data_IF_775405997450
#
_entry.id   IF_775405997450
#
_cell.length_a   1.000
_cell.length_b   1.000
_cell.length_c   1.000
_cell.angle_alpha   90.00
_cell.angle_beta   90.00
_cell.angle_gamma   90.00
#
_symmetry.space_group_name_H-M   'P 1'
#
loop_
_entity.id
_entity.type
_entity.pdbx_description
1 polymer ?
#
# COMPACT_ATOMS: atom_id res chain seq x y z
N UNK A 1 56.14 8.85 11.31
CA UNK A 1 54.61 8.01 11.30
C UNK A 1 55.05 6.56 10.54
N UNK A 2 54.74 5.57 11.31
CA UNK A 2 55.47 4.58 10.75
C UNK A 2 54.53 3.91 9.41
N UNK A 3 55.72 3.07 8.46
CA UNK A 3 54.69 2.44 7.03
C UNK A 3 53.42 1.84 7.33
N UNK A 4 53.77 1.20 8.69
CA UNK A 4 52.94 0.17 9.21
C UNK A 4 51.44 1.06 9.54
N UNK A 5 51.41 2.26 9.87
CA UNK A 5 50.03 3.08 10.34
C UNK A 5 49.28 3.15 9.53
N UNK A 6 49.85 3.83 8.04
CA UNK A 6 49.35 3.98 6.39
C UNK A 6 48.74 2.46 5.68
N UNK A 7 49.62 1.44 6.08
CA UNK A 7 48.84 0.36 5.38
C UNK A 7 47.99 -0.40 6.40
N UNK A 8 47.92 0.08 7.95
CA UNK A 8 46.06 -0.62 8.23
C UNK A 8 45.22 0.62 8.29
N UNK A 9 45.57 1.61 7.55
CA UNK A 9 44.32 2.80 7.50
C UNK A 9 43.85 2.32 5.87
N UNK A 10 44.75 1.85 5.25
CA UNK A 10 44.58 1.51 4.19
C UNK A 10 43.90 0.24 3.89
N UNK A 11 44.12 -0.69 4.82
CA UNK A 11 43.53 -1.83 4.72
C UNK A 11 41.42 -1.67 5.40
N UNK A 12 41.82 -0.96 6.46
CA UNK A 12 40.63 -0.61 6.85
C UNK A 12 39.74 0.34 6.23
N UNK A 13 39.86 1.41 5.28
CA UNK A 13 39.59 1.94 4.23
C UNK A 13 38.58 0.53 2.88
N UNK A 14 39.64 -0.24 2.80
CA UNK A 14 39.14 -1.01 1.73
C UNK A 14 38.28 -2.26 2.37
N UNK A 15 38.41 -2.64 3.74
CA UNK A 15 36.68 -3.11 4.55
C UNK A 15 35.93 -2.62 4.40
N UNK A 16 36.07 -1.50 4.72
CA UNK A 16 34.45 -0.77 4.21
C UNK A 16 34.10 -0.62 2.76
N UNK A 17 34.86 -0.74 1.56
CA UNK A 17 34.54 -0.51 0.69
C UNK A 17 33.91 -1.64 -0.09
N UNK A 18 33.95 -2.81 0.60
CA UNK A 18 33.18 -4.18 0.21
C UNK A 18 31.77 -4.25 1.00
N UNK A 19 31.54 -3.84 1.53
CA UNK A 19 30.09 -3.45 2.16
C UNK A 19 29.00 -3.11 1.08
N UNK A 20 29.05 -4.46 0.38
CA UNK A 20 27.86 -3.78 -1.57
C UNK A 20 26.71 -3.36 -0.19
N UNK A 21 26.29 -2.19 -0.66
CA UNK A 21 25.33 -1.84 0.04
C UNK A 21 23.80 -3.27 -0.87
N UNK A 22 23.14 -4.23 -0.18
CA UNK A 22 22.39 -4.81 -0.72
C UNK A 22 21.61 -3.85 -1.31
N UNK A 23 21.33 -3.61 -2.57
CA UNK A 23 20.47 -2.54 -3.36
C UNK A 23 19.07 -3.85 -2.93
N UNK A 24 18.27 -2.33 -2.23
CA UNK A 24 17.22 -2.47 -1.80
C UNK A 24 16.29 -3.01 -2.73
N UNK A 25 15.34 -3.63 -2.90
CA UNK A 25 14.27 -3.99 -3.93
C UNK A 25 13.68 -2.95 -3.76
N UNK A 26 12.48 -2.56 -4.68
CA UNK A 26 11.47 -1.61 -4.71
C UNK A 26 10.35 -2.33 -3.92
N UNK A 27 10.04 -3.47 -3.28
CA UNK A 27 9.24 -3.41 -2.68
C UNK A 27 9.90 -3.03 -1.16
N UNK A 28 11.28 -3.50 -0.85
CA UNK A 28 11.68 -3.23 0.61
C UNK A 28 11.76 -1.73 0.71
N UNK A 29 12.29 -1.20 -0.57
CA UNK A 29 11.59 0.59 -0.12
C UNK A 29 10.46 1.26 -0.11
N UNK A 30 9.33 0.51 -1.14
CA UNK A 30 8.11 0.45 -0.48
C UNK A 30 7.42 0.61 0.76
N UNK A 31 8.06 -0.35 1.87
CA UNK A 31 7.68 -1.07 3.01
C UNK A 31 8.09 0.09 3.69
N UNK A 32 9.75 0.54 3.59
CA UNK A 32 10.91 1.15 4.92
C UNK A 32 11.00 2.11 4.49
N UNK A 33 11.11 2.49 2.97
CA UNK A 33 12.30 2.90 2.38
C UNK A 33 11.95 4.82 2.39
N UNK A 34 12.90 5.38 1.67
CA UNK A 34 12.42 6.65 1.67
C UNK A 34 11.99 7.08 -0.13
N UNK A 35 11.63 8.39 0.20
CA UNK A 35 11.84 8.90 -1.41
C UNK A 35 12.54 9.07 -2.44
N UNK A 36 13.51 9.37 -2.05
CA UNK A 36 14.85 9.36 -2.01
C UNK A 36 15.24 7.84 -2.99
N UNK A 37 15.28 7.12 -2.36
CA UNK A 37 15.94 5.66 -2.76
C UNK A 37 14.62 4.88 -3.92
N UNK A 38 13.16 5.59 -3.42
CA UNK A 38 12.41 4.82 -4.74
C UNK A 38 12.92 5.62 -6.38
N UNK A 39 12.65 7.35 -5.80
CA UNK A 39 13.59 8.14 -7.35
C UNK A 39 14.55 7.38 -8.00
N UNK A 40 15.56 6.66 -7.11
CA UNK A 40 17.18 6.62 -7.44
C UNK A 40 16.50 5.10 -8.48
N UNK A 41 15.59 4.39 -7.41
CA UNK A 41 15.42 3.02 -8.14
C UNK A 41 14.39 3.33 -9.83
N UNK A 42 13.64 4.46 -9.84
CA UNK A 42 12.96 4.60 -10.93
C UNK A 42 14.22 5.54 -12.33
N UNK A 43 15.01 5.88 -11.44
CA UNK A 43 15.81 6.13 -12.56
C UNK A 43 16.59 5.62 -13.21
N UNK A 44 16.78 4.42 -12.35
CA UNK A 44 17.51 3.22 -13.08
C UNK A 44 16.73 2.15 -14.06
N UNK A 45 15.85 1.77 -13.63
CA UNK A 45 14.40 1.03 -14.40
C UNK A 45 13.27 1.86 -14.31
N UNK A 46 12.77 2.77 -14.91
CA UNK A 46 11.54 3.48 -15.00
C UNK A 46 10.12 2.70 -14.64
N UNK A 47 10.24 1.54 -15.52
CA UNK A 47 9.33 0.22 -15.25
C UNK A 47 9.42 -0.74 -13.96
N UNK A 48 10.50 -0.56 -12.65
CA UNK A 48 10.71 -1.10 -11.96
C UNK A 48 9.23 -1.15 -11.09
N UNK A 49 8.18 0.08 -10.64
CA UNK A 49 7.43 0.36 -9.84
C UNK A 49 6.38 -0.49 -10.13
N UNK A 50 6.42 -1.19 -11.45
CA UNK A 50 5.03 -1.97 -11.84
C UNK A 50 5.17 -3.26 -11.95
N UNK A 51 6.34 -3.31 -11.42
CA UNK A 51 6.39 -5.38 -11.57
C UNK A 51 5.61 -5.24 -10.12
N UNK A 52 5.61 -7.14 -10.00
CA UNK A 52 5.06 -7.52 -9.19
C UNK A 52 6.02 -8.39 -8.47
N UNK A 53 6.36 -8.41 -7.11
CA UNK A 53 7.10 -9.80 -6.31
C UNK A 53 6.96 -10.76 -6.64
N UNK A 54 7.64 -11.64 -6.27
CA UNK A 54 7.27 -13.05 -6.02
C UNK A 54 6.10 -13.57 -5.85
N UNK A 55 5.89 -13.02 -4.86
CA UNK A 55 4.61 -13.51 -4.25
C UNK A 55 3.31 -12.55 -5.00
N UNK A 56 3.40 -11.67 -5.58
CA UNK A 56 2.20 -10.78 -6.57
C UNK A 56 1.93 -9.81 -6.26
N UNK A 57 3.06 -9.11 -4.98
CA UNK A 57 2.48 -8.05 -4.51
C UNK A 57 3.52 -6.40 -5.36
N UNK A 58 2.19 -5.93 -5.41
CA UNK A 58 3.08 -4.04 -6.10
C UNK A 58 3.35 -3.47 -5.04
N UNK A 59 4.40 -2.73 -5.55
CA UNK A 59 5.28 -1.79 -4.82
C UNK A 59 3.97 -0.78 -3.83
N UNK A 60 3.00 -0.61 -4.61
CA UNK A 60 2.41 0.36 -4.41
C UNK A 60 1.32 -0.45 -3.34
N UNK A 61 0.76 -1.52 -3.30
CA UNK A 61 0.35 -2.34 -2.30
C UNK A 61 0.39 -1.94 -0.99
N UNK A 62 2.02 -2.65 -1.50
CA UNK A 62 3.20 -2.66 0.14
C UNK A 62 2.99 -1.21 0.38
N UNK A 63 3.61 -0.68 -0.34
CA UNK A 63 3.92 0.89 0.57
C UNK A 63 2.37 1.75 1.55
N UNK A 64 0.96 1.64 0.47
CA UNK A 64 0.03 1.41 1.40
C UNK A 64 -0.16 0.89 2.55
N UNK A 65 0.01 -0.78 2.45
CA UNK A 65 -0.05 -1.66 3.50
C UNK A 65 0.90 -1.55 4.65
N UNK A 66 2.24 -0.94 4.42
CA UNK A 66 3.09 -0.31 5.78
C UNK A 66 2.94 0.85 6.16
N UNK A 67 2.00 2.07 5.20
CA UNK A 67 1.67 3.27 5.99
C UNK A 67 2.93 4.04 5.40
N UNK A 68 3.99 3.36 4.39
CA UNK A 68 4.50 4.72 3.73
C UNK A 68 4.15 6.06 3.53
N UNK A 69 3.93 7.11 3.50
CA UNK A 69 3.03 7.67 3.27
C UNK A 69 3.74 8.66 1.72
N UNK A 70 4.99 8.72 2.26
CA UNK A 70 5.61 9.58 1.08
C UNK A 70 6.37 8.62 -0.13
N UNK A 71 6.07 7.49 0.10
CA UNK A 71 6.84 6.45 -1.19
C UNK A 71 5.42 5.94 -1.42
N UNK A 72 4.44 5.74 -1.14
CA UNK A 72 2.72 5.41 -1.66
C UNK A 72 2.33 7.14 -2.55
N UNK A 73 2.11 7.80 -2.16
CA UNK A 73 2.52 9.58 -2.48
C UNK A 73 2.88 9.04 -4.16
N UNK A 74 4.17 9.01 -3.78
CA UNK A 74 5.05 9.23 -5.17
C UNK A 74 4.62 8.08 -6.69
N UNK A 75 4.37 6.74 -5.74
CA UNK A 75 3.77 5.69 -6.27
C UNK A 75 2.44 5.93 -7.08
N UNK A 76 1.72 6.60 -6.50
CA UNK A 76 0.01 6.47 -6.58
C UNK A 76 0.20 7.75 -8.21
N UNK A 77 1.14 8.35 -7.95
CA UNK A 77 1.04 9.52 -9.27
C UNK A 77 1.89 9.07 -10.31
N UNK A 78 2.64 7.48 -10.11
CA UNK A 78 3.82 7.25 -11.19
C UNK A 78 3.41 6.13 -11.67
N UNK A 79 2.81 5.12 -11.14
CA UNK A 79 2.36 3.84 -11.41
C UNK A 79 1.43 3.87 -12.89
N UNK A 80 1.45 2.58 -13.49
CA UNK A 80 0.46 2.47 -14.55
C UNK A 80 -0.93 1.91 -14.08
N UNK A 81 -0.86 0.98 -13.24
CA UNK A 81 -2.14 0.52 -12.63
C UNK A 81 -2.34 0.74 -11.19
N UNK A 82 -3.28 2.18 -11.04
CA UNK A 82 -3.60 2.08 -9.27
C UNK A 82 -4.29 1.30 -8.68
N UNK A 83 -5.15 0.11 -9.63
CA UNK A 83 -5.93 -1.00 -9.19
C UNK A 83 -5.12 -2.16 -9.04
N UNK A 84 -3.61 -2.43 -8.92
CA UNK A 84 -3.07 -3.50 -9.19
C UNK A 84 -3.75 -4.33 -8.19
N UNK A 85 -4.20 -5.42 -8.95
CA UNK A 85 -4.62 -6.61 -7.78
C UNK A 85 -3.76 -7.74 -6.97
N UNK A 86 -3.73 -7.85 -5.91
CA UNK A 86 -2.79 -9.13 -5.43
C UNK A 86 -3.50 -10.00 -4.79
N UNK A 87 -3.17 -11.05 -4.21
CA UNK A 87 -4.31 -12.26 -3.24
C UNK A 87 -4.58 -11.69 -2.14
N UNK A 88 -3.82 -10.10 -2.09
CA UNK A 88 -4.37 -9.51 -0.34
C UNK A 88 -5.44 -8.12 -1.20
N UNK A 89 -5.73 -8.38 -2.16
CA UNK A 89 -6.49 -7.20 -2.29
C UNK A 89 -5.58 -6.02 -3.69
N UNK A 90 -6.42 -4.95 -3.33
CA UNK A 90 -6.14 -3.29 -4.20
C UNK A 90 -5.04 -2.80 -3.44
N UNK A 91 -4.37 -1.80 -3.70
CA UNK A 91 -3.97 -0.57 -2.72
C UNK A 91 -4.65 0.44 -1.94
N UNK A 92 -5.85 0.28 -2.65
CA UNK A 92 -7.15 0.72 -1.50
C UNK A 92 -7.37 0.09 -0.48
N UNK A 93 -7.98 -1.30 -0.73
CA UNK A 93 -8.12 -2.32 0.49
C UNK A 93 -6.85 -3.00 1.12
N UNK A 94 -5.46 -2.52 0.82
CA UNK A 94 -4.07 -2.24 2.44
C UNK A 94 -4.51 -0.65 2.35
N UNK A 95 -4.57 -0.04 2.02
CA UNK A 95 -4.88 1.70 3.08
C UNK A 95 -6.12 1.48 3.83
N UNK A 96 -7.35 1.26 3.41
CA UNK A 96 -8.17 0.71 4.58
C UNK A 96 -8.03 0.32 5.57
N UNK A 97 -7.50 -1.07 5.31
CA UNK A 97 -7.38 -2.29 6.53
C UNK A 97 -6.27 -1.46 7.60
N UNK A 98 -5.16 -0.88 7.11
CA UNK A 98 -3.97 0.52 8.01
C UNK A 98 -4.66 1.43 8.19
N UNK A 99 -6.21 1.88 8.20
CA UNK A 99 -6.96 3.21 8.61
C UNK A 99 -6.21 4.22 8.68
N UNK A 100 -5.45 4.16 7.43
CA UNK A 100 -4.37 5.28 6.46
C UNK A 100 -5.56 6.39 5.52
N UNK A 101 -6.81 7.22 6.25
CA UNK A 101 -7.38 8.07 6.08
C UNK A 101 -6.61 8.95 4.51
N UNK A 102 -5.38 9.14 4.91
CA UNK A 102 -4.82 9.94 4.02
C UNK A 102 -4.73 9.62 2.76
N UNK A 103 -4.15 8.17 2.53
CA UNK A 103 -3.59 7.13 1.41
C UNK A 103 -5.24 6.85 1.20
N UNK A 104 -6.03 6.15 1.60
CA UNK A 104 -7.79 6.11 1.18
C UNK A 104 -7.87 7.29 0.10
N UNK A 105 -8.04 8.64 0.90
CA UNK A 105 -8.57 9.57 0.20
C UNK A 105 -7.90 9.90 -0.79
N UNK A 106 -6.55 9.97 -1.10
CA UNK A 106 -5.14 10.50 -2.02
C UNK A 106 -5.77 8.96 -3.34
N UNK A 107 -5.89 8.04 -2.94
CA UNK A 107 -5.90 6.97 -4.15
C UNK A 107 -7.14 6.89 -4.78
N UNK A 108 -8.65 7.55 -3.75
CA UNK A 108 -9.83 7.60 -4.29
C UNK A 108 -9.57 9.15 -5.46
N UNK A 109 -8.85 10.15 -5.36
CA UNK A 109 -8.65 11.10 -5.85
C UNK A 109 -7.82 11.01 -7.32
N UNK A 110 -7.17 10.02 -6.81
CA UNK A 110 -6.56 9.17 -8.30
C UNK A 110 -7.27 8.41 -9.04
N UNK A 111 -8.54 7.93 -8.86
CA UNK A 111 -9.20 7.04 -9.47
C UNK A 111 -9.07 6.20 -9.22
N UNK A 112 -8.67 5.50 -8.09
CA UNK A 112 -8.72 4.10 -7.46
C UNK A 112 -10.48 3.76 -7.50
N UNK A 113 -10.44 2.40 -8.15
CA UNK A 113 -11.67 1.85 -8.16
C UNK A 113 -12.13 1.81 -6.52
N UNK A 114 -13.43 1.80 -5.88
CA UNK A 114 -13.32 1.79 -4.60
C UNK A 114 -14.26 -0.10 -4.54
N UNK A 115 -14.63 -0.52 -6.31
CA UNK A 115 -15.58 -1.59 -6.58
C UNK A 115 -15.15 -2.80 -6.43
N UNK A 116 -13.67 -2.59 -6.57
CA UNK A 116 -12.80 -4.30 -7.14
C UNK A 116 -12.93 -5.12 -5.57
N UNK A 117 -12.57 -6.17 -5.70
CA UNK A 117 -12.56 -7.32 -4.75
C UNK A 117 -11.40 -7.76 -4.58
N UNK A 118 -11.24 -8.48 -3.68
CA UNK A 118 -9.84 -9.90 -3.42
C UNK A 118 -10.49 -11.04 -3.74
N UNK A 119 -9.69 -12.14 -3.46
CA UNK A 119 -10.12 -13.43 -3.72
C UNK A 119 -11.45 -13.76 -2.68
N UNK A 120 -11.57 -13.06 -1.73
CA UNK A 120 -12.62 -13.28 -0.85
C UNK A 120 -14.28 -12.69 -1.27
N UNK A 121 -14.03 -12.06 -2.67
CA UNK A 121 -15.17 -10.80 -2.88
C UNK A 121 -15.38 -9.73 -1.92
N UNK A 122 -14.19 -9.64 -1.07
CA UNK A 122 -14.25 -8.65 -0.15
C UNK A 122 -14.07 -7.28 -0.86
N UNK A 123 -14.53 -6.18 -0.83
CA UNK A 123 -14.54 -4.84 -1.42
C UNK A 123 -13.61 -4.02 0.02
N UNK A 124 -13.00 -2.80 -0.49
CA UNK A 124 -12.48 -1.71 0.71
C UNK A 124 -13.72 -1.10 2.00
N UNK A 125 -14.89 -1.37 0.99
CA UNK A 125 -16.02 -1.22 1.61
C UNK A 125 -15.97 -2.00 3.38
N UNK A 126 -16.49 -3.10 2.62
CA UNK A 126 -16.32 -4.38 3.87
C UNK A 126 -15.28 -4.47 4.91
N UNK A 127 -13.98 -3.94 4.45
CA UNK A 127 -13.35 -3.98 5.92
C UNK A 127 -13.52 -2.84 6.20
N UNK A 128 -13.38 -1.79 5.67
CA UNK A 128 -13.92 -0.35 6.60
C UNK A 128 -15.15 -0.39 7.85
N UNK A 129 -16.33 -1.23 7.26
CA UNK A 129 -16.97 -1.78 8.23
C UNK A 129 -16.99 -2.28 9.26
N UNK A 130 -16.25 -3.49 8.85
CA UNK A 130 -15.51 -4.47 9.46
C UNK A 130 -14.53 -4.13 10.81
N UNK A 131 -14.36 -3.05 10.31
CA UNK A 131 -13.32 -2.40 11.22
C UNK A 131 -13.74 -0.83 12.13
N UNK A 132 -15.06 -0.83 11.40
CA UNK A 132 -16.07 0.17 12.24
C UNK A 132 -14.90 1.30 11.64
N UNK A 133 -14.41 1.61 10.88
CA UNK A 133 -13.57 3.19 10.05
C UNK A 133 -14.64 4.08 9.39
N UNK A 134 -15.54 4.63 10.47
CA UNK A 134 -17.01 5.48 9.90
C UNK A 134 -16.05 6.60 9.00
N UNK A 135 -14.94 7.54 9.21
CA UNK A 135 -14.51 8.33 8.12
C UNK A 135 -13.91 8.13 6.53
N UNK A 136 -13.78 6.40 6.64
CA UNK A 136 -13.17 5.81 5.55
C UNK A 136 -14.40 4.87 4.69
N UNK A 137 -15.53 5.05 5.32
CA UNK A 137 -16.95 5.01 5.07
C UNK A 137 -17.30 5.45 4.28
N UNK A 138 -16.92 7.08 4.73
CA UNK A 138 -17.78 8.15 4.23
C UNK A 138 -17.37 8.33 3.07
N UNK A 139 -15.67 8.55 3.45
CA UNK A 139 -14.98 8.64 1.86
C UNK A 139 -15.47 7.74 0.61
N UNK A 140 -15.26 6.33 0.97
CA UNK A 140 -15.76 5.14 0.18
C UNK A 140 -16.87 5.60 -0.82
N UNK A 141 -18.16 5.96 0.34
CA UNK A 141 -19.44 5.95 -0.25
C UNK A 141 -19.07 7.61 -0.93
N UNK A 142 -18.66 8.57 -0.37
CA UNK A 142 -18.71 9.20 -1.48
C UNK A 142 -17.71 9.23 -2.76
N UNK A 143 -16.87 8.25 -2.98
CA UNK A 143 -16.32 7.97 -4.50
C UNK A 143 -17.19 6.94 -5.11
N UNK A 144 -18.76 6.67 -4.40
CA UNK A 144 -19.43 5.58 -5.19
C UNK A 144 -19.45 3.92 -4.37
N UNK A 145 -18.51 3.79 -3.89
CA UNK A 145 -18.61 2.34 -3.18
C UNK A 145 -19.99 1.71 -3.10
N UNK A 146 -20.32 0.69 -4.14
CA UNK A 146 -21.25 0.03 -4.15
C UNK A 146 -21.92 -1.05 -2.81
N UNK A 147 -22.41 -0.63 -1.75
CA UNK A 147 -23.08 -1.32 -0.75
C UNK A 147 -23.39 -2.62 -0.87
N UNK A 148 -24.17 -3.16 -2.36
CA UNK A 148 -24.56 -4.40 -2.08
C UNK A 148 -23.62 -5.88 -2.83
N UNK A 149 -22.23 -5.06 -3.24
CA UNK A 149 -21.64 -6.06 -3.13
C UNK A 149 -21.17 -7.35 -2.51
N UNK A 150 -21.88 -8.57 -2.59
CA UNK A 150 -21.61 -9.66 -1.72
C UNK A 150 -20.12 -10.37 -1.91
N UNK A 151 -19.64 -10.83 -0.46
CA UNK A 151 -17.94 -11.60 -0.59
C UNK A 151 -19.12 -12.95 -0.84
N UNK A 152 -17.54 -13.61 -0.57
CA UNK A 152 -18.03 -15.03 -0.46
C UNK A 152 -18.71 -15.89 0.73
N UNK A 153 -19.53 -15.20 1.25
CA UNK A 153 -19.95 -15.80 2.29
C UNK A 153 -21.39 -15.09 2.12
N UNK A 154 -21.84 -14.51 0.88
CA UNK A 154 -23.10 -14.13 1.06
C UNK A 154 -23.88 -12.11 1.47
N UNK A 155 -22.41 -11.96 1.85
CA UNK A 155 -22.46 -10.87 2.95
C UNK A 155 -22.59 -9.46 2.38
N UNK A 156 -23.11 -8.44 2.34
CA UNK A 156 -22.70 -7.07 1.94
C UNK A 156 -22.12 -5.94 3.06
N UNK A 157 -21.77 -5.32 2.63
CA UNK A 157 -21.17 -4.43 3.96
C UNK A 157 -22.30 -4.23 4.88
N UNK A 158 -23.58 -3.57 4.91
CA UNK A 158 -25.01 -3.92 5.43
C UNK A 158 -25.04 -4.65 6.19
N UNK A 159 -25.21 -5.76 6.14
CA UNK A 159 -25.29 -6.72 7.09
C UNK A 159 -23.95 -6.83 7.71
N UNK A 160 -22.51 -6.96 7.71
CA UNK A 160 -21.70 -6.73 8.60
C UNK A 160 -22.02 -5.79 9.91
N UNK A 161 -22.99 -4.45 9.03
CA UNK A 161 -23.27 -3.13 9.96
C UNK A 161 -24.29 -3.44 11.09
N UNK A 162 -25.18 -4.74 10.22
CA UNK A 162 -26.51 -5.04 11.52
C UNK A 162 -25.83 -6.14 12.60
N UNK A 163 -24.63 -6.84 11.93
CA UNK A 163 -24.21 -8.04 13.02
C UNK A 163 -23.54 -7.21 13.94
N UNK A 164 -23.18 -6.02 13.66
CA UNK A 164 -22.14 -5.58 15.01
C UNK A 164 -22.64 -4.13 15.69
N UNK A 165 -24.55 -4.51 15.06
CA UNK A 165 -24.83 -3.20 15.92
C UNK A 165 -24.99 -1.90 15.64
N UNK A 166 -23.74 -1.73 14.65
CA UNK A 166 -23.15 -0.08 14.72
C UNK A 166 -24.52 0.75 13.63
N UNK A 167 -25.37 1.31 14.40
CA UNK A 167 -26.51 2.12 14.27
C UNK A 167 -26.00 3.34 12.90
N UNK A 168 -24.56 3.62 13.30
CA UNK A 168 -24.16 4.91 13.00
C UNK A 168 -23.49 4.76 11.62
N UNK A 169 -23.08 3.03 11.52
CA UNK A 169 -22.46 3.03 10.23
C UNK A 169 -23.88 2.07 9.08
N UNK A 170 -24.88 2.03 10.06
CA UNK A 170 -26.24 0.97 9.01
C UNK A 170 -26.46 2.51 7.89
N UNK A 171 -26.75 3.58 9.04
CA UNK A 171 -27.00 4.67 8.12
C UNK A 171 -26.54 5.58 7.35
N UNK A 172 -25.01 5.11 7.24
CA UNK A 172 -24.08 5.87 6.16
C UNK A 172 -24.44 4.65 5.10
N UNK A 173 -24.79 3.42 4.90
CA UNK A 173 -24.20 2.59 4.21
C UNK A 173 -26.14 2.47 2.86
N UNK A 174 -27.20 3.45 4.04
CA UNK A 174 -28.52 3.66 3.26
C UNK A 174 -28.31 4.99 2.15
#
# INVERSE_FOLDING_TARGET
MSKKICFLILVTILSFSNLKAQKSSVYDVARNGSLFEIKELVNNDADIINKTSKEGYSALTLACYYSNNEVASYLIQNVKDINSTSGYGTPLMAATVKKNNYLVKLLLENNANPNLTDQNNSTALHFAVIFSQQEIIELLMKYKANPNIKDNRGNTALDYAKITNNNKIIQLLK
#
